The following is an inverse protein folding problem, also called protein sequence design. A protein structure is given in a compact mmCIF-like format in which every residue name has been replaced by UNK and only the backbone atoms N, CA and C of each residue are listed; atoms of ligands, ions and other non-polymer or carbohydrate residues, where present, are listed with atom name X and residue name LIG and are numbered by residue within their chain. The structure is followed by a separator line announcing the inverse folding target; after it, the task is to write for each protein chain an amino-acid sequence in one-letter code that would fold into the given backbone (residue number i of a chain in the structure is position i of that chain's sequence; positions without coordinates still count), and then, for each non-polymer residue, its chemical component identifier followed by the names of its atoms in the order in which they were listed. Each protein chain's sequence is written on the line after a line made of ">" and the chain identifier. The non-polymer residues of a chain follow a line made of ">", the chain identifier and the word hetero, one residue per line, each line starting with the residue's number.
data_IF_357634360256
#
_entry.id   IF_357634360256
#
_cell.length_a   1.000
_cell.length_b   1.000
_cell.length_c   1.000
_cell.angle_alpha   90.00
_cell.angle_beta   90.00
_cell.angle_gamma   90.00
#
_symmetry.space_group_name_H-M   'P 1'
#
loop_
_entity.id
_entity.type
_entity.pdbx_description
1 polymer ?
#
# COMPACT_ATOMS: atom_id res chain seq x y z
N UNK A 1 -20.15 -4.66 -3.52
CA UNK A 1 -19.21 -5.94 -4.05
C UNK A 1 -17.91 -5.72 -4.16
N UNK A 2 -17.73 -6.71 -3.31
CA UNK A 2 -16.16 -6.57 -2.66
C UNK A 2 -15.32 -7.78 -3.55
N UNK A 3 -15.01 -7.55 -4.54
CA UNK A 3 -13.88 -8.43 -5.03
C UNK A 3 -13.26 -8.93 -4.54
N UNK A 4 -13.02 -9.57 -3.37
CA UNK A 4 -12.49 -10.88 -2.81
C UNK A 4 -11.18 -12.08 -4.04
N UNK A 5 -10.23 -11.20 -4.66
CA UNK A 5 -9.29 -11.91 -5.32
C UNK A 5 -8.36 -12.56 -4.70
N UNK A 6 -9.35 -14.08 -4.37
CA UNK A 6 -8.10 -15.11 -3.55
C UNK A 6 -6.94 -14.99 -4.17
N UNK A 7 -5.50 -15.33 -3.44
CA UNK A 7 -5.01 -15.59 -3.95
C UNK A 7 -3.51 -15.55 -2.57
N UNK A 8 -3.04 -16.74 -1.98
CA UNK A 8 -2.34 -17.21 -1.32
C UNK A 8 -2.48 -16.91 0.12
N UNK A 9 -2.11 -17.77 1.21
CA UNK A 9 -2.47 -17.80 3.08
C UNK A 9 -1.68 -16.81 3.33
N UNK A 10 -0.85 -16.29 2.26
CA UNK A 10 0.85 -15.40 3.68
C UNK A 10 0.65 -14.15 2.42
N UNK A 11 -0.01 -13.73 2.05
CA UNK A 11 -0.39 -12.43 1.02
C UNK A 11 -1.42 -11.78 1.34
N UNK A 12 -1.36 -10.99 2.00
CA UNK A 12 -2.69 -9.91 1.99
C UNK A 12 -2.69 -8.84 1.41
N UNK A 13 -3.30 -8.88 0.33
CA UNK A 13 -2.90 -7.61 -0.82
C UNK A 13 -4.88 -6.70 -0.69
N UNK A 14 -4.58 -5.43 -0.29
CA UNK A 14 -6.11 -4.94 -0.51
C UNK A 14 -5.95 -3.96 -0.91
N UNK A 15 -6.69 -3.27 -2.10
CA UNK A 15 -7.23 -2.15 -3.28
C UNK A 15 -7.62 -1.05 -2.64
N UNK A 16 -6.61 0.08 -2.20
CA UNK A 16 -7.17 0.99 -1.76
C UNK A 16 -7.19 1.90 -2.80
N UNK A 17 -8.36 2.77 -2.98
CA UNK A 17 -8.60 4.06 -3.98
C UNK A 17 -8.66 5.03 -3.49
N UNK A 18 -7.73 6.09 -3.63
CA UNK A 18 -8.00 7.77 -2.97
C UNK A 18 -7.58 8.55 -4.06
N UNK A 19 -8.61 9.59 -4.02
CA UNK A 19 -8.34 10.41 -4.83
C UNK A 19 -8.18 10.54 -6.33
N UNK A 20 -8.57 9.44 -7.06
CA UNK A 20 -8.54 8.77 -8.28
C UNK A 20 -7.70 8.21 -8.45
N UNK A 21 -6.88 7.75 -7.49
CA UNK A 21 -5.44 6.55 -7.33
C UNK A 21 -5.66 5.52 -6.80
N UNK A 22 -5.46 4.56 -7.55
CA UNK A 22 -5.30 2.80 -6.81
C UNK A 22 -4.33 2.58 -6.29
N UNK A 23 -3.99 2.64 -4.99
CA UNK A 23 -2.89 1.91 -3.73
C UNK A 23 -3.40 0.37 -4.24
N UNK A 24 -2.00 -0.26 -3.99
CA UNK A 24 -2.34 -1.95 -3.88
C UNK A 24 -1.45 -2.03 -2.03
N UNK A 25 -2.14 -2.05 -1.48
CA UNK A 25 -1.65 -2.09 0.41
C UNK A 25 -1.46 -3.65 0.70
N UNK A 26 -0.24 -3.94 0.30
CA UNK A 26 0.00 -5.59 0.87
C UNK A 26 1.05 -5.73 2.06
N UNK A 27 0.75 -6.84 2.38
CA UNK A 27 1.57 -7.41 3.66
C UNK A 27 2.31 -8.82 3.17
N UNK A 28 3.41 -8.52 3.03
CA UNK A 28 4.18 -9.63 2.70
C UNK A 28 5.16 -10.24 4.22
N UNK A 29 4.96 -11.24 4.02
CA UNK A 29 5.42 -12.40 5.31
C UNK A 29 6.92 -12.70 4.79
N UNK A 30 7.30 -12.55 6.22
CA UNK A 30 9.18 -12.44 6.14
C UNK A 30 9.51 -14.00 6.39
N UNK A 31 10.17 -14.27 6.15
CA UNK A 31 10.77 -15.75 6.47
C UNK A 31 10.79 -15.99 7.91
N UNK A 32 11.13 -15.04 8.85
CA UNK A 32 11.18 -15.11 10.26
C UNK A 32 9.71 -14.89 10.99
N UNK A 33 8.77 -15.26 9.91
CA UNK A 33 7.11 -15.32 10.53
C UNK A 33 6.36 -14.08 10.96
N UNK A 34 7.04 -13.06 10.12
CA UNK A 34 6.92 -11.30 10.83
C UNK A 34 6.37 -10.86 9.16
N UNK A 35 5.31 -9.76 9.22
CA UNK A 35 5.37 -9.31 7.71
C UNK A 35 5.47 -7.68 7.99
N UNK A 36 5.55 -7.48 6.22
CA UNK A 36 6.26 -6.53 6.18
C UNK A 36 5.33 -5.75 5.74
N UNK A 37 4.71 -4.56 5.97
CA UNK A 37 3.93 -3.06 4.94
C UNK A 37 4.37 -2.77 3.96
N UNK A 38 3.80 -3.23 2.28
CA UNK A 38 4.56 -2.46 1.14
C UNK A 38 3.33 -1.99 0.45
N UNK A 39 3.79 -0.51 -0.01
CA UNK A 39 2.72 0.05 -1.03
C UNK A 39 3.02 0.30 -2.06
N UNK A 40 2.28 -0.14 -2.93
CA UNK A 40 2.57 -0.03 -4.49
C UNK A 40 1.54 0.75 -4.97
N UNK A 41 1.49 1.82 -6.19
CA UNK A 41 0.81 2.17 -6.91
C UNK A 41 0.55 2.03 -8.24
N UNK A 42 -0.58 2.11 -8.68
CA UNK A 42 -0.91 1.58 -9.94
C UNK A 42 -0.89 2.77 -10.77
N UNK A 43 -0.27 2.95 -11.49
CA UNK A 43 -0.06 4.59 -12.32
C UNK A 43 -0.94 4.16 -13.80
N UNK A 44 -2.39 5.18 -14.10
CA UNK A 44 -2.79 5.28 -14.83
C UNK A 44 -2.04 6.61 -16.19
N UNK A 45 -1.85 5.96 -17.19
CA UNK A 45 -2.87 4.83 -18.17
C UNK A 45 -1.90 3.94 -18.48
N UNK A 46 -0.96 3.41 -18.15
CA UNK A 46 0.18 2.13 -18.27
C UNK A 46 -0.14 1.13 -17.70
N UNK A 47 -1.37 1.38 -16.46
CA UNK A 47 -1.35 0.20 -15.30
C UNK A 47 -0.33 -0.34 -14.68
N UNK A 48 0.80 0.29 -14.55
CA UNK A 48 2.23 -0.20 -14.31
C UNK A 48 1.72 -0.08 -12.63
N UNK A 49 2.49 -1.41 -11.70
CA UNK A 49 2.31 -1.02 -10.69
C UNK A 49 4.01 -0.74 -9.95
N UNK A 50 3.80 0.22 -9.45
CA UNK A 50 5.46 0.45 -8.80
C UNK A 50 5.23 0.59 -7.50
N UNK A 51 6.41 -0.17 -6.46
CA UNK A 51 6.55 -0.52 -5.23
C UNK A 51 7.08 1.23 -4.76
N UNK A 52 6.26 2.26 -3.86
CA UNK A 52 5.97 3.12 -3.47
C UNK A 52 7.00 3.39 -2.16
N UNK A 53 6.39 2.35 -1.37
CA UNK A 53 7.61 2.82 0.13
C UNK A 53 7.36 1.32 0.59
N UNK A 54 8.36 0.23 1.26
CA UNK A 54 8.18 -0.82 2.29
C UNK A 54 8.61 0.10 3.67
N UNK A 55 7.76 -0.39 4.40
CA UNK A 55 7.92 0.28 5.79
C UNK A 55 8.71 -0.63 6.51
N UNK A 56 9.72 0.23 7.30
CA UNK A 56 11.09 -0.75 7.36
C UNK A 56 10.56 -1.92 9.24
N UNK A 57 9.39 -1.77 9.34
CA UNK A 57 8.41 -2.27 10.47
C UNK A 57 8.22 -3.64 10.28
N UNK A 58 8.34 -4.34 11.23
CA UNK A 58 7.80 -6.08 11.17
C UNK A 58 6.90 -6.19 11.85
N UNK A 59 5.63 -6.39 11.45
CA UNK A 59 4.27 -6.74 11.99
C UNK A 59 4.49 -8.14 12.38
N UNK A 60 3.74 -8.67 13.98
CA UNK A 60 3.21 -9.72 13.98
C UNK A 60 1.79 -10.29 13.11
N UNK A 61 0.86 -9.42 12.68
CA UNK A 61 -0.02 -9.90 11.97
C UNK A 61 -0.19 -9.01 10.22
N UNK A 62 -0.62 -9.76 9.39
CA UNK A 62 -0.48 -9.12 8.01
C UNK A 62 -2.01 -8.17 8.31
N UNK A 63 -2.90 -7.93 8.88
CA UNK A 63 -3.54 -7.05 8.99
C UNK A 63 -3.20 -5.50 9.28
N UNK A 64 -2.45 -5.81 10.40
CA UNK A 64 -1.20 -4.62 11.22
C UNK A 64 -0.82 -4.35 9.97
N UNK A 65 0.00 -4.99 8.96
CA UNK A 65 0.63 -4.41 8.35
C UNK A 65 0.28 -3.80 6.93
N UNK A 66 -1.20 -4.45 6.64
CA UNK A 66 -2.34 -3.76 5.44
C UNK A 66 -2.70 -1.99 6.01
N UNK A 67 -2.93 -2.37 7.76
CA UNK A 67 -3.24 -1.11 7.94
C UNK A 67 -2.17 0.25 7.98
N UNK A 68 -0.68 -0.21 8.54
CA UNK A 68 0.08 0.52 8.24
C UNK A 68 0.50 1.04 6.30
N UNK A 69 0.22 -0.38 5.92
CA UNK A 69 0.40 -0.11 3.99
C UNK A 69 -0.32 1.41 3.77
N UNK A 70 -1.52 1.17 4.29
CA UNK A 70 -2.73 2.23 3.85
C UNK A 70 -2.69 3.80 4.57
N UNK A 71 -2.13 3.59 5.81
CA UNK A 71 -1.43 4.53 6.34
C UNK A 71 -0.56 5.45 5.56
N UNK A 72 0.44 4.75 5.43
CA UNK A 72 1.57 5.25 4.00
C UNK A 72 0.91 5.74 3.24
N UNK A 73 0.13 5.06 2.34
CA UNK A 73 -0.57 5.37 0.97
C UNK A 73 -1.09 6.72 0.77
N UNK A 74 -2.21 7.37 2.12
CA UNK A 74 -2.83 8.24 1.96
C UNK A 74 -1.37 9.37 2.59
N UNK A 75 -0.30 8.62 3.38
CA UNK A 75 0.69 9.76 4.08
C UNK A 75 1.25 10.08 2.56
N UNK A 76 1.54 9.39 1.53
CA UNK A 76 2.22 9.12 0.31
C UNK A 76 1.52 10.91 -0.30
N UNK A 77 0.02 10.36 -0.65
CA UNK A 77 -1.04 10.69 -1.32
C UNK A 77 -1.14 12.16 -1.01
N UNK A 78 -1.26 12.51 0.31
CA UNK A 78 -1.18 13.84 0.82
C UNK A 78 0.05 14.65 0.38
N UNK A 79 1.56 13.91 0.79
CA UNK A 79 2.58 14.84 0.69
C UNK A 79 2.68 15.01 -1.31
N UNK A 80 1.94 13.98 -1.88
CA UNK A 80 2.25 14.27 -3.49
C UNK A 80 0.62 15.57 -3.96
N UNK A 81 -0.31 15.92 -3.39
CA UNK A 81 -1.52 16.38 -3.33
C UNK A 81 -1.00 17.90 -2.68
N UNK A 82 0.05 18.11 -1.25
CA UNK A 82 0.29 18.89 -0.84
C UNK A 82 1.45 19.79 -1.44
N UNK A 83 1.80 19.04 -2.63
CA UNK A 83 3.35 19.61 -3.72
C UNK A 83 2.34 20.61 -4.51
N UNK A 84 1.10 20.97 -4.55
CA UNK A 84 0.47 22.09 -4.97
C UNK A 84 0.51 23.25 -4.46
N UNK A 85 1.38 23.76 -3.02
CA UNK A 85 1.46 24.74 -2.17
C UNK A 85 2.94 24.38 -1.30
N UNK A 86 3.96 24.79 -2.01
CA UNK A 86 5.12 25.24 -1.40
C UNK A 86 5.86 26.46 -2.70
N UNK A 87 5.33 27.23 -2.62
CA UNK A 87 5.41 29.01 -3.54
C UNK A 87 5.82 29.59 -2.16
N UNK A 88 7.09 30.04 -1.70
CA UNK A 88 7.35 31.19 -0.58
C UNK A 88 8.65 30.92 0.18
#
# INVERSE_FOLDING_TARGET
>A
MTTAIGGQPFDVMDEFRHEGRVFLCSAEQLPDGTFHASVRYRMPPTNEIRTLQYDQQRYASAAEAVSRATELAIAWAANRDGDGRGEG
#
